data_IF_896744568579
#
_entry.id   IF_896744568579
#
_cell.length_a   1.000
_cell.length_b   1.000
_cell.length_c   1.000
_cell.angle_alpha   90.00
_cell.angle_beta   90.00
_cell.angle_gamma   90.00
#
_symmetry.space_group_name_H-M   'P 1'
#
loop_
_entity.id
_entity.type
_entity.pdbx_description
1 polymer ?
#
# COMPACT_ATOMS: atom_id res chain seq x y z
N UNK A 1 29.89 -8.32 31.17
CA UNK A 1 30.60 -8.03 31.68
C UNK A 1 31.97 -8.77 30.60
N UNK A 2 32.77 -7.70 29.84
CA UNK A 2 33.51 -7.81 28.68
C UNK A 2 34.13 -6.26 28.59
N UNK A 3 35.49 -6.26 28.54
CA UNK A 3 36.37 -5.52 27.86
C UNK A 3 37.01 -5.76 27.18
N UNK A 4 38.03 -5.18 26.46
CA UNK A 4 38.08 -3.72 25.96
C UNK A 4 38.73 -3.11 24.65
N UNK A 5 38.84 -1.87 24.38
CA UNK A 5 38.98 -1.03 22.97
C UNK A 5 39.53 0.19 23.52
N UNK A 6 40.39 0.60 23.34
CA UNK A 6 41.17 0.33 21.78
C UNK A 6 40.63 1.73 21.62
N UNK A 7 41.49 3.20 21.08
CA UNK A 7 42.64 3.26 20.17
C UNK A 7 43.02 4.93 19.90
N UNK A 8 43.98 5.30 20.46
CA UNK A 8 44.83 5.76 19.96
C UNK A 8 44.60 6.83 18.35
N UNK A 9 45.30 8.17 18.17
CA UNK A 9 45.47 8.99 17.27
C UNK A 9 46.09 8.87 15.92
N UNK A 10 46.13 9.34 14.79
CA UNK A 10 46.95 9.48 14.08
C UNK A 10 47.49 10.82 14.05
N UNK A 11 48.91 11.16 13.80
CA UNK A 11 49.56 12.12 13.41
C UNK A 11 50.21 12.40 11.77
N UNK A 12 50.50 13.90 11.31
CA UNK A 12 51.31 14.16 10.54
C UNK A 12 51.50 13.63 9.21
N UNK A 13 52.20 14.90 8.03
CA UNK A 13 52.58 14.86 7.04
C UNK A 13 51.78 15.02 5.59
N UNK A 14 51.94 15.68 5.01
CA UNK A 14 53.15 16.81 3.90
C UNK A 14 53.37 16.35 3.15
N UNK A 15 52.89 16.43 1.63
CA UNK A 15 53.70 17.07 0.45
C UNK A 15 52.50 17.57 -0.72
N UNK A 16 53.17 18.77 -0.96
CA UNK A 16 52.70 19.10 -2.68
C UNK A 16 53.30 18.39 -3.63
N UNK A 17 53.41 18.88 -5.02
CA UNK A 17 53.65 20.57 -5.53
C UNK A 17 52.67 20.69 -7.26
N UNK A 18 52.97 21.65 -6.82
CA UNK A 18 52.38 22.95 -8.54
C UNK A 18 51.18 23.12 -9.00
N UNK A 19 50.50 23.88 -9.43
CA UNK A 19 51.47 25.26 -9.34
C UNK A 19 50.29 25.75 -11.24
N UNK A 20 49.52 26.36 -10.94
CA UNK A 20 49.35 27.40 -11.70
C UNK A 20 48.80 28.89 -11.78
N UNK A 21 49.45 29.91 -12.06
CA UNK A 21 48.88 31.34 -11.40
C UNK A 21 47.71 31.45 -12.70
N UNK A 22 46.92 31.78 -12.16
CA UNK A 22 46.31 33.33 -12.90
C UNK A 22 46.04 34.22 -11.43
N UNK A 23 46.43 35.53 -11.25
CA UNK A 23 45.99 36.68 -10.74
C UNK A 23 45.54 37.35 -11.93
N UNK A 24 44.58 38.11 -11.44
CA UNK A 24 44.00 39.05 -11.98
C UNK A 24 43.08 39.91 -10.50
N UNK A 25 43.38 40.53 -9.96
CA UNK A 25 43.11 41.86 -9.08
C UNK A 25 41.87 42.36 -9.66
N UNK A 26 40.43 42.59 -8.88
CA UNK A 26 39.30 43.13 -9.07
C UNK A 26 39.53 43.89 -7.26
N UNK A 27 39.33 45.55 -7.35
CA UNK A 27 39.50 46.24 -6.09
C UNK A 27 38.19 46.64 -5.88
N UNK A 28 37.70 46.25 -4.61
CA UNK A 28 37.16 47.39 -4.04
C UNK A 28 35.41 47.27 -4.18
N UNK A 29 34.14 47.37 -3.85
CA UNK A 29 33.68 47.58 -3.19
C UNK A 29 32.35 47.28 -1.91
N UNK A 30 32.59 47.20 -1.05
CA UNK A 30 31.52 47.01 -0.18
C UNK A 30 30.39 47.39 -0.76
N UNK A 31 28.80 47.32 -0.73
CA UNK A 31 27.75 47.42 -0.65
C UNK A 31 26.79 46.77 -0.14
N UNK A 32 26.45 46.18 0.96
CA UNK A 32 25.39 45.79 1.21
C UNK A 32 23.99 46.26 0.89
N UNK A 33 23.09 45.56 0.49
CA UNK A 33 21.64 45.51 0.04
C UNK A 33 21.31 44.13 0.65
N UNK A 34 20.10 44.57 1.33
CA UNK A 34 18.73 42.98 1.40
C UNK A 34 18.43 43.03 0.17
N UNK A 35 18.20 41.80 -0.42
CA UNK A 35 16.86 41.60 -1.95
C UNK A 35 15.94 40.48 -1.42
N UNK A 36 15.28 40.60 -0.80
CA UNK A 36 13.54 39.15 -0.77
C UNK A 36 13.39 38.97 -2.19
N UNK A 37 13.31 37.84 -2.77
CA UNK A 37 12.77 37.62 -3.99
C UNK A 37 12.06 36.43 -4.15
N UNK A 38 10.97 35.82 -3.52
CA UNK A 38 10.17 34.23 -3.63
C UNK A 38 10.64 33.88 -4.99
N UNK A 39 10.55 32.33 -5.44
CA UNK A 39 10.01 31.69 -6.06
C UNK A 39 9.88 30.28 -5.86
N UNK A 40 9.60 29.43 -6.29
CA UNK A 40 8.30 28.98 -5.67
C UNK A 40 9.23 27.24 -4.93
N UNK A 41 7.73 27.00 -3.72
CA UNK A 41 7.90 25.92 -3.69
C UNK A 41 7.08 24.60 -4.75
N UNK A 42 7.89 23.77 -5.23
CA UNK A 42 7.41 23.09 -6.08
C UNK A 42 6.04 22.27 -4.95
N UNK A 43 5.50 22.26 -5.51
CA UNK A 43 3.92 21.35 -4.58
C UNK A 43 3.75 19.96 -5.82
N UNK A 44 4.36 19.64 -5.52
CA UNK A 44 4.50 17.83 -6.09
C UNK A 44 3.08 17.40 -5.85
N UNK A 45 2.18 18.16 -6.89
CA UNK A 45 1.01 17.38 -6.38
C UNK A 45 0.67 15.94 -6.84
N UNK A 46 0.32 14.73 -5.92
CA UNK A 46 0.17 13.61 -6.48
C UNK A 46 -0.98 13.48 -6.80
N UNK A 47 -1.28 13.30 -7.72
CA UNK A 47 -2.41 13.06 -8.27
C UNK A 47 -2.51 11.41 -7.62
N UNK A 48 -4.08 11.69 -6.64
CA UNK A 48 -4.49 10.33 -6.30
C UNK A 48 -5.07 10.03 -7.70
N UNK A 49 -4.86 8.96 -8.38
CA UNK A 49 -5.81 8.82 -9.33
C UNK A 49 -6.86 8.35 -8.35
N UNK A 50 -8.23 8.71 -8.38
CA UNK A 50 -9.22 7.91 -8.45
C UNK A 50 -9.29 6.74 -9.60
N UNK A 51 -8.59 5.71 -9.47
CA UNK A 51 -8.83 4.04 -9.63
C UNK A 51 -9.78 4.10 -9.59
N UNK A 52 -10.98 4.07 -10.46
CA UNK A 52 -12.29 3.29 -11.19
C UNK A 52 -12.16 1.92 -9.74
N UNK A 53 -12.80 1.72 -8.47
CA UNK A 53 -12.73 0.72 -7.70
C UNK A 53 -13.21 -0.49 -9.01
N UNK A 54 -11.81 -1.69 -9.20
CA UNK A 54 -12.25 -2.63 -9.31
C UNK A 54 -13.18 -3.60 -8.95
N UNK A 55 -14.45 -4.29 -9.84
CA UNK A 55 -15.43 -4.93 -8.85
C UNK A 55 -15.21 -6.01 -7.83
N UNK A 56 -15.95 -5.79 -7.21
CA UNK A 56 -15.64 -7.20 -5.79
C UNK A 56 -16.69 -8.05 -6.13
N UNK A 57 -15.52 -9.34 -6.04
CA UNK A 57 -15.99 -10.40 -6.59
C UNK A 57 -15.82 -11.49 -5.21
N UNK A 58 -17.49 -11.17 -4.91
CA UNK A 58 -17.90 -12.32 -3.27
C UNK A 58 -18.42 -13.93 -3.63
N UNK A 59 -17.78 -14.22 -2.73
CA UNK A 59 -17.24 -15.97 -2.33
C UNK A 59 -18.13 -16.05 -0.86
N UNK A 60 -19.14 -17.32 -0.72
CA UNK A 60 -19.03 -17.99 0.33
C UNK A 60 -18.56 -18.82 0.54
N UNK A 61 -17.60 -18.64 1.80
CA UNK A 61 -16.30 -19.14 2.29
C UNK A 61 -17.21 -20.34 3.54
N UNK A 62 -17.40 -21.65 3.27
CA UNK A 62 -18.11 -22.54 3.93
C UNK A 62 -16.92 -23.53 4.89
N UNK A 63 -17.35 -23.52 5.84
CA UNK A 63 -16.42 -24.10 6.74
C UNK A 63 -17.00 -25.33 7.51
N UNK A 64 -16.62 -26.10 8.48
CA UNK A 64 -17.37 -26.36 9.67
C UNK A 64 -17.81 -25.58 11.09
N UNK A 65 -16.65 -24.83 11.26
CA UNK A 65 -17.00 -23.62 11.99
C UNK A 65 -17.87 -22.33 11.80
N UNK A 66 -17.96 -22.38 10.71
CA UNK A 66 -18.50 -20.89 10.31
C UNK A 66 -18.86 -21.03 8.32
N UNK A 67 -19.94 -20.07 8.15
CA UNK A 67 -20.23 -19.36 6.50
C UNK A 67 -20.11 -17.81 6.91
N UNK A 68 -18.93 -17.70 5.85
CA UNK A 68 -19.02 -16.36 5.58
C UNK A 68 -18.94 -15.86 3.99
N UNK A 69 -19.17 -14.87 4.03
CA UNK A 69 -19.27 -13.92 2.85
C UNK A 69 -17.62 -13.16 2.65
N UNK A 70 -16.87 -13.21 1.75
CA UNK A 70 -15.44 -12.93 1.18
C UNK A 70 -15.58 -12.23 0.24
N UNK A 71 -14.76 -10.97 0.33
CA UNK A 71 -15.01 -10.17 -1.04
C UNK A 71 -13.46 -10.31 -1.40
N UNK A 72 -13.17 -10.50 -2.79
CA UNK A 72 -11.95 -9.83 -3.19
C UNK A 72 -11.89 -9.25 -4.82
N UNK A 73 -11.09 -8.07 -4.85
CA UNK A 73 -10.76 -7.43 -5.92
C UNK A 73 -10.97 -8.18 -7.14
N UNK A 74 -11.42 -7.91 -8.14
CA UNK A 74 -11.33 -8.89 -10.06
C UNK A 74 -9.73 -8.07 -10.15
N UNK A 75 -9.35 -7.22 -9.90
CA UNK A 75 -7.41 -7.48 -10.24
C UNK A 75 -6.56 -7.78 -9.45
N UNK A 76 -7.26 -8.05 -8.36
CA UNK A 76 -6.47 -9.01 -7.28
C UNK A 76 -6.46 -10.44 -7.81
N UNK A 77 -7.85 -11.05 -8.16
CA UNK A 77 -7.97 -12.74 -8.94
C UNK A 77 -7.00 -12.83 -9.70
N UNK A 78 -6.55 -11.40 -10.50
CA UNK A 78 -6.14 -11.64 -12.20
C UNK A 78 -7.47 -12.06 -12.97
N UNK A 79 -7.04 -11.73 -14.23
CA UNK A 79 -7.76 -12.09 -15.56
C UNK A 79 -7.62 -13.35 -15.95
N UNK A 80 -8.77 -13.82 -16.61
CA UNK A 80 -8.71 -15.23 -16.87
C UNK A 80 -10.18 -16.01 -17.46
N UNK A 81 -9.97 -16.71 -18.34
CA UNK A 81 -11.28 -17.60 -19.00
C UNK A 81 -12.02 -18.61 -17.57
N UNK A 82 -11.00 -18.77 -16.68
CA UNK A 82 -11.59 -20.13 -15.59
C UNK A 82 -12.84 -19.18 -14.85
N UNK A 83 -14.00 -19.97 -14.00
CA UNK A 83 -14.77 -19.30 -13.32
C UNK A 83 -13.58 -18.76 -12.12
N UNK A 84 -14.07 -17.37 -11.33
CA UNK A 84 -13.34 -17.12 -10.72
C UNK A 84 -13.43 -17.86 -9.59
N UNK A 85 -14.42 -19.07 -8.95
CA UNK A 85 -14.30 -19.40 -8.33
C UNK A 85 -13.29 -20.12 -8.24
N UNK A 86 -12.65 -20.95 -9.71
CA UNK A 86 -11.92 -21.88 -9.68
C UNK A 86 -10.53 -21.27 -9.29
N UNK A 87 -10.42 -19.92 -9.84
CA UNK A 87 -9.15 -19.23 -9.93
C UNK A 87 -9.31 -18.61 -8.47
N UNK A 88 -10.29 -18.40 -7.37
CA UNK A 88 -9.83 -17.95 -6.21
C UNK A 88 -9.31 -19.49 -5.49
N UNK A 89 -9.62 -20.83 -5.62
CA UNK A 89 -9.47 -21.65 -4.84
C UNK A 89 -7.89 -22.32 -5.61
N UNK A 90 -7.60 -21.98 -6.54
CA UNK A 90 -5.88 -22.06 -7.27
C UNK A 90 -5.45 -20.97 -6.59
N UNK A 91 -5.55 -20.05 -5.77
CA UNK A 91 -4.76 -18.91 -5.20
C UNK A 91 -4.74 -19.13 -4.21
N UNK A 92 -5.71 -19.85 -3.63
CA UNK A 92 -5.48 -20.28 -2.26
C UNK A 92 -4.79 -21.20 -2.21
N UNK A 93 -4.89 -22.35 -3.08
CA UNK A 93 -3.72 -23.56 -3.33
C UNK A 93 -2.25 -23.28 -3.30
N UNK A 94 -2.43 -22.30 -3.96
CA UNK A 94 -0.87 -21.73 -4.09
C UNK A 94 -0.13 -21.17 -2.81
N UNK A 95 -0.79 -20.10 -2.62
CA UNK A 95 -0.66 -19.25 -1.70
C UNK A 95 -0.70 -19.96 0.02
N UNK A 96 -1.39 -21.14 0.47
CA UNK A 96 -2.05 -21.82 1.52
C UNK A 96 -2.74 -21.10 2.11
N UNK A 97 -2.68 -19.94 2.15
CA UNK A 97 -3.77 -18.69 3.25
C UNK A 97 -4.11 -17.52 2.45
N UNK A 98 -5.36 -16.89 2.42
CA UNK A 98 -5.80 -15.40 2.00
C UNK A 98 -6.16 -14.70 2.68
N UNK A 99 -5.56 -13.51 2.81
CA UNK A 99 -6.61 -12.94 3.42
C UNK A 99 -7.49 -11.57 2.58
N UNK A 100 -8.73 -11.78 3.30
CA UNK A 100 -9.81 -11.03 1.67
C UNK A 100 -10.44 -10.57 3.68
N UNK A 101 -11.61 -9.44 2.82
CA UNK A 101 -12.37 -8.74 3.47
C UNK A 101 -13.76 -9.85 3.90
N UNK A 102 -14.43 -9.58 4.90
CA UNK A 102 -15.76 -10.49 5.03
C UNK A 102 -16.16 -8.98 4.81
N UNK A 103 -17.95 -9.36 4.32
CA UNK A 103 -18.94 -9.02 3.69
C UNK A 103 -20.29 -9.38 4.60
N UNK A 104 -21.08 -8.35 5.01
CA UNK A 104 -22.42 -8.62 5.68
C UNK A 104 -23.38 -7.29 4.59
N UNK A 105 -24.34 -7.50 4.98
CA UNK A 105 -25.84 -6.56 4.60
C UNK A 105 -25.50 -5.82 5.77
N UNK A 106 -25.50 -4.79 5.40
CA UNK A 106 -25.61 -3.35 6.71
C UNK A 106 -26.22 -2.21 5.54
N UNK A 107 -27.18 -1.53 6.77
CA UNK A 107 -27.65 0.06 6.33
C UNK A 107 -26.67 0.89 5.99
N UNK A 108 -26.60 1.62 5.15
CA UNK A 108 -25.71 2.70 4.45
C UNK A 108 -25.70 4.18 5.34
N UNK A 109 -25.27 5.28 5.32
CA UNK A 109 -25.66 6.06 5.74
C UNK A 109 -27.12 7.11 5.45
N UNK A 110 -27.67 6.28 3.92
CA UNK A 110 -29.21 6.87 3.52
C UNK A 110 -29.73 5.56 3.89
N UNK A 111 -29.40 4.71 5.13
CA UNK A 111 -30.68 3.61 5.09
C UNK A 111 -30.73 2.36 4.08
N UNK A 112 -30.28 2.77 3.44
CA UNK A 112 -30.49 1.62 2.29
C UNK A 112 -29.20 0.19 2.62
N UNK A 113 -30.06 -0.73 2.34
CA UNK A 113 -29.25 -1.95 2.38
C UNK A 113 -28.45 -2.22 1.25
N UNK A 114 -27.36 -2.59 1.98
CA UNK A 114 -25.98 -2.91 0.87
C UNK A 114 -25.12 -4.22 1.87
N UNK A 115 -24.33 -4.50 0.66
CA UNK A 115 -23.55 -5.39 1.09
C UNK A 115 -22.51 -4.80 1.42
N UNK A 116 -21.73 -4.16 2.79
CA UNK A 116 -20.52 -3.77 2.70
C UNK A 116 -19.30 -4.24 3.88
N UNK A 117 -17.93 -3.94 3.24
CA UNK A 117 -17.43 -4.95 4.23
C UNK A 117 -16.95 -4.82 5.65
N UNK A 118 -17.04 -5.59 6.48
CA UNK A 118 -16.87 -5.75 7.86
C UNK A 118 -15.07 -5.51 8.13
N UNK A 119 -14.84 -6.92 8.08
CA UNK A 119 -13.57 -6.66 8.78
C UNK A 119 -12.47 -7.47 7.99
N UNK A 120 -11.30 -7.39 7.86
CA UNK A 120 -10.51 -8.54 7.19
C UNK A 120 -10.26 -9.72 8.18
N UNK A 121 -10.26 -11.21 7.16
CA UNK A 121 -10.23 -12.47 7.60
C UNK A 121 -9.27 -13.07 7.02
N UNK A 122 -8.73 -14.17 7.46
CA UNK A 122 -7.67 -15.01 6.84
C UNK A 122 -8.37 -16.51 6.94
N UNK A 123 -8.16 -16.25 5.39
CA UNK A 123 -9.12 -17.80 4.70
C UNK A 123 -7.65 -19.18 4.84
N UNK A 124 -7.84 -19.67 5.62
CA UNK A 124 -6.44 -21.02 5.11
C UNK A 124 -7.33 -22.07 4.57
N UNK A 125 -6.08 -22.68 3.90
CA UNK A 125 -6.32 -23.79 2.67
C UNK A 125 -6.37 -25.01 4.23
N UNK A 126 -7.95 -25.42 3.71
CA UNK A 126 -8.11 -27.36 4.72
C UNK A 126 -9.04 -27.84 3.93
N UNK A 127 -9.13 -29.06 3.80
CA UNK A 127 -9.61 -30.07 2.92
C UNK A 127 -11.79 -30.16 2.95
N UNK A 128 -11.72 -29.20 4.44
CA UNK A 128 -13.03 -29.01 5.18
C UNK A 128 -13.60 -27.95 4.10
N UNK A 129 -13.18 -26.92 3.81
CA UNK A 129 -12.81 -25.58 3.35
C UNK A 129 -13.78 -25.73 1.95
N UNK A 130 -15.07 -25.45 1.60
CA UNK A 130 -15.67 -25.25 0.34
C UNK A 130 -15.74 -23.93 -0.16
N UNK A 131 -15.52 -23.19 -0.90
CA UNK A 131 -15.84 -22.48 -1.78
C UNK A 131 -16.91 -22.23 -2.91
N UNK A 132 -17.76 -21.44 -2.32
CA UNK A 132 -18.59 -21.16 -3.62
C UNK A 132 -19.41 -19.83 -3.64
N UNK A 133 -19.19 -19.59 -5.36
CA UNK A 133 -19.68 -18.27 -5.89
C UNK A 133 -20.83 -17.57 -4.94
N UNK A 134 -21.15 -16.20 -4.51
CA UNK A 134 -21.99 -15.59 -3.66
C UNK A 134 -22.34 -14.72 -4.12
N UNK A 135 -24.01 -14.57 -5.15
CA UNK A 135 -24.32 -13.63 -5.34
C UNK A 135 -25.29 -12.83 -4.98
N UNK A 136 -25.51 -11.24 -4.92
CA UNK A 136 -26.13 -10.37 -3.96
C UNK A 136 -26.86 -9.37 -4.79
N UNK A 137 -28.56 -9.56 -4.69
CA UNK A 137 -29.26 -8.30 -5.37
C UNK A 137 -28.72 -6.94 -5.20
N UNK A 138 -27.96 -6.96 -3.57
CA UNK A 138 -27.40 -5.51 -2.92
C UNK A 138 -26.18 -5.06 -3.86
N UNK A 139 -26.36 -3.29 -3.37
CA UNK A 139 -25.47 -2.96 -4.01
C UNK A 139 -23.94 -3.37 -3.09
N UNK A 140 -23.02 -3.54 -3.92
CA UNK A 140 -21.18 -3.85 -3.07
C UNK A 140 -20.76 -2.74 -3.23
N UNK A 141 -20.35 -2.57 -1.36
CA UNK A 141 -19.24 -1.52 -1.08
C UNK A 141 -18.23 -1.80 -1.99
N UNK A 142 -16.84 -1.04 -2.17
CA UNK A 142 -15.68 -1.32 -1.86
C UNK A 142 -15.14 -1.86 -0.81
N UNK A 143 -13.87 -2.29 -0.81
CA UNK A 143 -13.43 -3.11 0.96
C UNK A 143 -12.80 -1.73 1.51
N UNK A 144 -12.39 -0.42 1.68
CA UNK A 144 -12.02 0.45 1.57
C UNK A 144 -13.54 1.62 2.60
N UNK A 145 -14.33 0.58 1.97
CA UNK A 145 -15.64 1.98 2.85
C UNK A 145 -16.22 1.28 4.20
N UNK A 146 -15.21 0.43 4.68
CA UNK A 146 -15.52 -0.30 5.70
C UNK A 146 -16.80 0.45 6.77
N UNK A 147 -17.80 0.10 7.49
CA UNK A 147 -18.30 1.14 8.25
C UNK A 147 -17.62 1.62 9.25
N UNK A 148 -17.69 2.28 10.26
CA UNK A 148 -17.46 2.73 11.30
C UNK A 148 -17.70 2.21 12.25
N UNK A 149 -16.67 1.59 13.05
CA UNK A 149 -17.38 0.50 14.34
C UNK A 149 -18.23 1.73 15.69
#
# INVERSE_FOLDING_TARGET
MGPPTGVWLPACGQAGPAGLRYVVMDPFRRRATFGLLFLPAAFVARRVRAQASAPVLLFKAVSPRDDIVVGIESAQLGAGTTPPVQRLAAMLAEKGQLTLWQYASQHDAGGALVQAPLKQVVIFKNELLRLEPYATPLPVKPPGAAAKP
#
